data_IF_352312436232
#
_entry.id   IF_352312436232
#
_cell.length_a   1.000
_cell.length_b   1.000
_cell.length_c   1.000
_cell.angle_alpha   90.00
_cell.angle_beta   90.00
_cell.angle_gamma   90.00
#
_symmetry.space_group_name_H-M   'P 1'
#
loop_
_entity.id
_entity.type
_entity.pdbx_description
1 polymer ?
#
# COMPACT_ATOMS: atom_id res chain seq x y z
N UNK A 1 -9.93 -17.00 19.33
CA UNK A 1 -11.10 -15.75 18.62
C UNK A 1 -10.87 -15.85 17.53
N UNK A 2 -11.97 -15.65 16.99
CA UNK A 2 -12.70 -16.03 15.20
C UNK A 2 -12.39 -14.04 14.50
N UNK A 3 -11.32 -13.73 15.36
CA UNK A 3 -11.05 -12.13 14.53
C UNK A 3 -10.44 -12.00 13.71
N UNK A 4 -10.44 -11.17 12.64
CA UNK A 4 -9.68 -10.57 11.38
C UNK A 4 -9.46 -8.98 11.29
N UNK A 5 -7.99 -9.34 11.21
CA UNK A 5 -8.10 -7.50 11.31
C UNK A 5 -6.79 -7.10 10.31
N UNK A 6 -7.43 -6.88 9.24
CA UNK A 6 -6.56 -5.78 7.86
C UNK A 6 -6.28 -4.78 8.25
N UNK A 7 -4.83 -5.06 8.29
CA UNK A 7 -4.14 -3.35 8.07
C UNK A 7 -3.52 -3.06 6.47
N UNK A 8 -4.24 -1.75 6.15
CA UNK A 8 -3.99 -1.92 4.91
C UNK A 8 -3.71 0.10 4.64
N UNK A 9 -3.01 -0.18 3.47
CA UNK A 9 -2.75 1.25 2.30
C UNK A 9 -2.56 1.21 1.67
N UNK A 10 -4.18 1.75 1.42
CA UNK A 10 -4.62 2.00 0.31
C UNK A 10 -4.70 3.28 -0.28
N UNK A 11 -5.01 3.82 -1.60
CA UNK A 11 -5.28 5.19 -2.30
C UNK A 11 -6.50 4.82 -2.98
N UNK A 12 -7.43 5.81 -3.29
CA UNK A 12 -8.52 5.89 -4.53
C UNK A 12 -7.54 6.54 -5.33
N UNK A 13 -8.16 5.71 -7.00
CA UNK A 13 -8.08 6.58 -8.01
C UNK A 13 -8.82 7.71 -8.36
N UNK A 14 -8.82 8.79 -8.81
CA UNK A 14 -6.78 9.27 -9.13
C UNK A 14 -6.20 9.63 -8.08
N UNK A 15 -5.04 9.64 -7.66
CA UNK A 15 -4.44 9.88 -6.78
C UNK A 15 -4.69 11.75 -7.03
N UNK A 16 -4.84 11.97 -5.45
CA UNK A 16 -5.36 13.13 -5.23
C UNK A 16 -4.26 14.78 -5.68
N UNK A 17 -3.09 14.18 -5.09
CA UNK A 17 -2.68 15.51 -5.38
C UNK A 17 -1.42 15.31 -6.62
N UNK A 18 -1.31 16.56 -7.25
CA UNK A 18 -0.41 16.92 -8.09
C UNK A 18 1.47 16.27 -8.06
N UNK A 19 1.56 16.12 -6.53
CA UNK A 19 2.64 15.89 -6.44
C UNK A 19 2.65 14.46 -5.38
N UNK A 20 3.91 13.27 -5.68
CA UNK A 20 3.94 12.51 -4.44
C UNK A 20 5.48 12.47 -4.31
N UNK A 21 5.51 11.49 -2.88
CA UNK A 21 6.91 11.63 -2.45
C UNK A 21 7.63 10.58 -2.63
N UNK A 22 8.86 11.27 -2.98
CA UNK A 22 9.90 10.15 -3.67
C UNK A 22 10.79 9.48 -2.47
N UNK A 23 11.18 10.07 -1.39
CA UNK A 23 11.88 9.33 -0.50
C UNK A 23 11.29 8.65 0.74
N UNK A 24 10.16 8.76 0.45
CA UNK A 24 9.16 7.31 1.25
C UNK A 24 8.60 6.49 0.91
N UNK A 25 9.26 5.32 1.59
CA UNK A 25 8.88 4.20 0.92
C UNK A 25 7.33 3.27 1.69
N UNK A 26 6.19 2.93 0.71
CA UNK A 26 4.85 1.81 0.92
C UNK A 26 4.64 0.98 1.00
N UNK A 27 4.16 0.13 1.15
CA UNK A 27 3.26 -0.89 0.58
C UNK A 27 1.61 -0.22 0.24
N UNK A 28 2.02 0.29 -0.67
CA UNK A 28 0.38 0.90 -1.00
C UNK A 28 -0.20 -0.17 -2.39
N UNK A 29 -1.25 0.23 -2.31
CA UNK A 29 -2.80 -0.55 -3.03
C UNK A 29 -3.59 0.29 -3.58
N UNK A 30 -4.06 0.26 -4.64
CA UNK A 30 -5.52 0.84 -4.80
C UNK A 30 -6.45 0.29 -4.30
N UNK A 31 -7.27 0.94 -3.84
CA UNK A 31 -9.05 0.74 -3.39
C UNK A 31 -9.01 -0.59 -4.02
N UNK A 32 -9.27 -0.74 -5.30
CA UNK A 32 -10.05 -1.79 -6.28
C UNK A 32 -9.26 -3.10 -6.01
N UNK A 33 -7.95 -2.60 -6.12
CA UNK A 33 -7.12 -4.35 -5.67
C UNK A 33 -7.48 -4.43 -4.22
N UNK A 34 -7.43 -3.51 -3.41
CA UNK A 34 -7.56 -4.22 -1.75
C UNK A 34 -8.99 -4.54 -1.67
N UNK A 35 -9.93 -4.30 -2.30
CA UNK A 35 -11.39 -4.75 -2.46
C UNK A 35 -11.31 -6.07 -3.02
N UNK A 36 -10.69 -6.47 -3.88
CA UNK A 36 -10.57 -7.82 -4.47
C UNK A 36 -9.84 -8.83 -3.47
N UNK A 37 -8.66 -8.16 -2.89
CA UNK A 37 -7.56 -9.14 -1.52
C UNK A 37 -8.75 -9.32 -0.72
N UNK A 38 -8.91 -8.68 -0.10
CA UNK A 38 -10.11 -8.59 1.10
C UNK A 38 -11.09 -9.59 0.69
N UNK A 39 -11.68 -10.01 -0.23
CA UNK A 39 -12.44 -10.54 -0.37
C UNK A 39 -12.09 -12.27 -0.57
N UNK A 40 -10.76 -12.35 -0.33
CA UNK A 40 -10.08 -13.46 -0.64
C UNK A 40 -9.60 -13.86 1.07
N UNK A 41 -9.85 -13.00 1.73
CA UNK A 41 -8.74 -13.15 2.86
C UNK A 41 -10.17 -13.54 4.01
N UNK A 42 -11.45 -13.04 3.67
CA UNK A 42 -12.91 -13.00 4.46
C UNK A 42 -12.41 -14.37 5.62
N UNK A 43 -11.72 -15.92 5.01
CA UNK A 43 -11.93 -16.72 6.05
C UNK A 43 -10.91 -16.97 6.45
N UNK A 44 -9.95 -15.82 6.86
CA UNK A 44 -9.10 -15.78 7.49
C UNK A 44 -8.78 -15.15 8.64
N UNK A 45 -8.36 -15.78 9.84
CA UNK A 45 -8.14 -14.98 11.22
C UNK A 45 -7.00 -14.14 11.56
N UNK A 46 -6.69 -13.35 12.57
CA UNK A 46 -5.35 -12.87 12.96
C UNK A 46 -5.09 -11.47 12.44
N UNK A 47 -4.37 -10.90 12.60
CA UNK A 47 -3.86 -10.06 11.97
C UNK A 47 -2.98 -10.54 10.39
N UNK A 48 -3.50 -9.43 8.97
CA UNK A 48 -3.07 -9.75 8.12
C UNK A 48 -2.84 -8.24 7.32
N UNK A 49 -1.44 -7.79 7.01
CA UNK A 49 -1.06 -6.57 6.48
C UNK A 49 -1.21 -6.92 4.62
N UNK A 50 -2.39 -5.95 4.20
CA UNK A 50 -2.76 -5.76 3.16
C UNK A 50 -2.06 -5.09 2.17
N UNK A 51 -1.42 -5.08 1.04
CA UNK A 51 -1.03 -4.06 0.31
C UNK A 51 0.10 -4.34 -0.62
N UNK A 52 1.11 -3.58 -1.50
CA UNK A 52 1.53 -3.75 -2.66
C UNK A 52 3.16 -4.49 -1.96
N UNK A 53 4.21 -4.16 -2.98
CA UNK A 53 5.35 -4.51 -2.92
C UNK A 53 5.51 -2.97 -2.46
N UNK A 54 6.68 -3.47 -1.23
CA UNK A 54 7.59 -1.81 -1.20
C UNK A 54 7.72 -0.93 -1.80
N UNK A 55 7.31 0.05 -2.15
CA UNK A 55 8.18 1.23 -3.25
C UNK A 55 7.89 2.68 -2.78
N UNK A 56 8.60 3.73 -3.36
CA UNK A 56 8.39 5.10 -2.92
C UNK A 56 6.81 5.69 -3.53
N UNK A 57 6.02 6.58 -2.83
CA UNK A 57 5.11 6.61 -3.37
C UNK A 57 4.94 7.36 -4.66
N UNK A 58 5.81 8.15 -5.12
CA UNK A 58 6.28 8.67 -6.30
C UNK A 58 6.26 7.25 -7.08
N UNK A 59 6.93 5.98 -7.48
CA UNK A 59 6.81 5.17 -7.91
C UNK A 59 5.77 4.65 -8.27
N UNK A 60 4.63 4.03 -7.11
CA UNK A 60 4.12 3.70 -7.60
C UNK A 60 2.71 4.34 -8.13
N UNK A 61 2.57 5.44 -7.60
CA UNK A 61 1.65 6.87 -8.25
C UNK A 61 1.98 6.87 -9.50
N UNK A 62 2.74 6.63 -10.50
CA UNK A 62 3.85 7.69 -11.35
C UNK A 62 3.28 6.32 -12.65
N UNK A 63 2.61 4.65 -12.15
CA UNK A 63 2.45 3.77 -12.84
C UNK A 63 1.25 4.32 -13.36
N UNK A 64 -0.25 5.02 -12.38
CA UNK A 64 -1.11 5.57 -12.80
C UNK A 64 -1.35 6.32 -13.36
N UNK A 65 -0.26 7.55 -12.94
CA UNK A 65 0.01 8.79 -13.47
C UNK A 65 0.81 9.76 -13.91
N UNK A 66 1.50 9.02 -15.20
CA UNK A 66 3.25 9.40 -15.42
C UNK A 66 3.44 10.93 -15.34
N UNK A 67 2.39 12.21 -15.57
CA UNK A 67 2.51 13.16 -15.17
C UNK A 67 2.76 13.63 -14.28
N UNK A 68 2.92 12.74 -12.87
CA UNK A 68 2.91 13.26 -11.51
C UNK A 68 4.51 13.74 -11.36
N UNK A 69 4.47 14.59 -10.22
CA UNK A 69 6.15 15.19 -9.92
C UNK A 69 6.54 15.07 -8.73
N UNK A 70 7.51 14.87 -8.40
CA UNK A 70 8.27 14.10 -7.23
C UNK A 70 8.24 15.09 -6.16
N UNK A 71 8.21 15.18 -4.97
CA UNK A 71 7.91 15.55 -4.04
C UNK A 71 9.20 15.48 -2.77
N UNK A 72 10.04 15.77 -1.75
CA UNK A 72 10.64 15.29 -1.02
C UNK A 72 10.42 15.72 0.39
N UNK A 73 10.40 14.71 1.30
CA UNK A 73 9.76 15.39 2.66
C UNK A 73 10.71 16.28 3.11
N UNK A 74 11.72 16.72 2.96
CA UNK A 74 12.57 17.82 3.21
C UNK A 74 11.58 19.26 2.89
N UNK A 75 11.10 18.71 2.26
CA UNK A 75 10.11 20.34 1.41
C UNK A 75 8.42 20.55 1.81
N UNK A 76 8.23 19.18 2.73
CA UNK A 76 6.75 19.12 3.04
C UNK A 76 6.82 19.34 4.61
N UNK A 77 8.15 18.99 5.35
CA UNK A 77 8.30 19.07 6.80
C UNK A 77 9.58 18.98 7.31
N UNK A 78 9.86 20.62 8.55
CA UNK A 78 10.60 20.08 9.10
C UNK A 78 11.08 18.95 9.96
N UNK A 79 10.00 17.96 10.22
CA UNK A 79 10.30 17.28 11.66
C UNK A 79 10.75 15.29 10.36
N UNK A 80 11.76 14.85 11.61
CA UNK A 80 12.09 13.96 10.76
C UNK A 80 10.99 12.87 10.99
N UNK A 81 10.62 12.34 9.83
CA UNK A 81 9.43 11.53 9.28
C UNK A 81 9.95 9.74 8.71
N UNK A 82 9.58 8.88 9.32
CA UNK A 82 9.63 7.40 8.63
C UNK A 82 10.43 7.80 7.47
N UNK A 83 11.02 6.93 6.62
CA UNK A 83 11.18 6.89 4.95
C UNK A 83 11.40 5.63 4.62
N UNK A 84 10.67 4.41 5.58
CA UNK A 84 10.05 3.20 5.46
C UNK A 84 9.12 3.18 6.08
N UNK A 85 7.94 3.07 5.46
CA UNK A 85 6.29 2.62 6.06
C UNK A 85 5.97 1.38 5.70
N UNK A 86 7.11 0.69 5.13
CA UNK A 86 6.44 -0.66 4.12
C UNK A 86 6.11 -1.76 5.28
N UNK A 87 4.91 -2.56 4.75
CA UNK A 87 4.51 -3.67 5.99
C UNK A 87 4.97 -4.86 5.18
N UNK A 88 5.36 -6.22 5.86
CA UNK A 88 5.42 -7.38 6.06
C UNK A 88 3.78 -7.88 4.83
N UNK A 89 4.15 -8.12 3.81
CA UNK A 89 2.79 -9.17 3.19
C UNK A 89 3.01 -10.39 3.11
N UNK A 90 3.87 -11.07 4.06
CA UNK A 90 3.97 -12.35 3.24
C UNK A 90 3.08 -13.42 3.49
N UNK A 91 1.87 -13.16 4.94
CA UNK A 91 0.91 -13.73 5.03
C UNK A 91 0.01 -13.92 4.19
N UNK A 92 -0.55 -12.16 3.80
CA UNK A 92 -1.62 -12.12 2.74
C UNK A 92 -0.78 -12.91 1.52
N UNK A 93 0.32 -12.79 0.72
CA UNK A 93 0.91 -13.69 -0.54
C UNK A 93 0.59 -15.10 -0.65
N UNK A 94 0.80 -15.45 0.38
CA UNK A 94 0.67 -16.74 0.97
C UNK A 94 -0.70 -17.37 0.52
N UNK A 95 -1.81 -16.92 1.13
CA UNK A 95 -3.24 -16.85 1.39
C UNK A 95 -4.08 -16.94 0.07
N UNK A 96 -3.26 -15.58 -1.00
CA UNK A 96 -3.73 -15.39 -2.60
C UNK A 96 -3.54 -16.10 -3.27
N UNK A 97 -1.95 -16.83 -3.01
CA UNK A 97 -1.62 -18.15 -3.70
C UNK A 97 -2.26 -19.33 -3.76
N UNK A 98 -2.02 -19.40 -2.31
CA UNK A 98 -3.12 -20.78 -1.97
C UNK A 98 -4.38 -20.69 -2.59
N UNK A 99 -5.36 -19.29 -2.71
CA UNK A 99 -6.53 -19.56 -3.48
C UNK A 99 -6.35 -18.84 -4.44
N UNK A 100 -5.63 -19.29 -5.36
CA UNK A 100 -5.33 -18.78 -7.13
C UNK A 100 -5.22 -20.73 -7.90
N UNK A 101 -5.02 -21.65 -6.71
CA UNK A 101 -5.00 -22.74 -7.62
C UNK A 101 -6.04 -23.72 -7.10
#
# INVERSE_FOLDING_TARGET
DNHLILRMAMNRKPFPHPKAIKDMKKSLMWIEDAAIITLKLMNENGIINVGGKSQSVYDFVKNENPNIKPIYLKDISDVNMATDCSMDITKMKKVINDSII
#
